data_IF_956261678384
#
_entry.id   IF_956261678384
#
_cell.length_a   1.000
_cell.length_b   1.000
_cell.length_c   1.000
_cell.angle_alpha   90.00
_cell.angle_beta   90.00
_cell.angle_gamma   90.00
#
_symmetry.space_group_name_H-M   'P 1'
#
loop_
_entity.id
_entity.type
_entity.pdbx_description
1 polymer ?
#
# COMPACT_ATOMS: atom_id res chain seq x y z
N UNK A 1 -2.27 19.19 -2.08
CA UNK A 1 -0.64 18.61 -2.06
C UNK A 1 -0.24 18.52 -0.39
N UNK A 2 -0.48 17.57 0.09
CA UNK A 2 0.35 17.52 1.68
C UNK A 2 1.53 16.85 1.66
N UNK A 3 2.14 16.33 2.59
CA UNK A 3 3.44 16.36 3.02
C UNK A 3 3.29 14.73 3.96
N UNK A 4 4.05 13.33 3.41
CA UNK A 4 3.71 12.63 4.16
C UNK A 4 5.25 12.31 4.73
N UNK A 5 5.72 11.90 5.78
CA UNK A 5 6.31 11.31 6.27
C UNK A 5 6.26 9.90 6.91
N UNK A 6 7.55 9.32 7.02
CA UNK A 6 7.93 7.73 7.70
C UNK A 6 9.04 7.34 7.64
N UNK A 7 9.62 6.19 8.09
CA UNK A 7 11.14 5.45 8.54
C UNK A 7 10.73 4.11 7.79
N UNK A 8 11.41 4.20 7.14
CA UNK A 8 11.90 2.91 6.14
C UNK A 8 12.61 1.85 7.22
N UNK A 9 13.01 0.70 7.68
CA UNK A 9 13.36 -0.43 8.50
C UNK A 9 13.40 -1.71 7.99
N UNK A 10 14.41 -2.36 7.91
CA UNK A 10 14.19 -3.69 7.94
C UNK A 10 13.64 -4.46 9.23
N UNK A 11 13.38 -5.78 9.11
CA UNK A 11 12.75 -6.23 10.04
C UNK A 11 13.73 -6.47 11.65
N UNK A 12 14.89 -6.25 11.31
CA UNK A 12 16.11 -6.06 12.65
C UNK A 12 15.46 -4.07 12.41
N UNK A 13 14.87 -3.59 12.83
CA UNK A 13 14.65 -2.04 12.84
C UNK A 13 15.98 -1.26 12.32
N UNK A 14 16.86 -1.83 11.40
CA UNK A 14 17.70 -1.20 10.53
C UNK A 14 17.38 -0.27 9.71
N UNK A 15 18.17 1.02 9.91
CA UNK A 15 17.79 1.72 8.41
C UNK A 15 19.21 1.68 7.69
N UNK A 16 20.00 1.18 7.74
CA UNK A 16 21.11 0.47 6.47
C UNK A 16 20.93 0.05 5.61
N UNK A 17 19.48 0.28 4.72
CA UNK A 17 19.01 -0.51 3.40
C UNK A 17 19.46 -0.21 2.31
N UNK A 18 19.88 -1.42 1.39
CA UNK A 18 20.61 -1.02 0.14
C UNK A 18 19.89 -0.72 -0.72
N UNK A 19 19.51 0.64 -1.08
CA UNK A 19 19.52 1.56 -2.30
C UNK A 19 17.80 1.02 -2.44
N UNK A 20 16.62 1.35 -1.59
CA UNK A 20 15.33 1.38 -1.84
C UNK A 20 14.53 2.83 -2.47
N UNK A 21 13.87 1.95 -3.10
CA UNK A 21 13.05 3.45 -4.00
C UNK A 21 11.64 3.27 -2.94
N UNK A 22 11.14 4.29 -2.38
CA UNK A 22 10.14 4.45 -2.18
C UNK A 22 9.26 4.91 -2.80
N UNK A 23 7.62 4.54 -3.63
CA UNK A 23 7.17 4.67 -4.16
C UNK A 23 5.32 4.92 -3.72
N UNK A 24 4.84 6.09 -4.79
CA UNK A 24 3.90 6.43 -4.10
C UNK A 24 2.63 6.12 -5.25
N UNK A 25 1.73 5.17 -5.35
CA UNK A 25 1.15 5.25 -6.37
C UNK A 25 -0.83 5.15 -6.01
N UNK A 26 -1.40 6.19 -6.33
CA UNK A 26 -2.58 6.36 -6.21
C UNK A 26 -3.31 5.02 -6.63
N UNK A 27 -4.00 4.29 -6.30
CA UNK A 27 -5.29 3.22 -6.85
C UNK A 27 -5.61 3.21 -8.20
N UNK A 28 -6.02 2.74 -8.97
CA UNK A 28 -6.66 2.91 -9.77
C UNK A 28 -7.56 3.35 -10.88
N UNK A 29 -8.83 3.71 -9.65
CA UNK A 29 -9.55 4.22 -9.12
C UNK A 29 -9.43 5.79 -9.06
N UNK A 30 -8.10 6.03 -9.37
CA UNK A 30 -7.67 7.54 -8.87
C UNK A 30 -7.42 8.25 -10.20
N UNK A 31 -7.17 7.53 -11.44
CA UNK A 31 -7.38 8.33 -12.96
C UNK A 31 -8.53 8.18 -13.29
N UNK A 32 -8.59 9.67 -13.81
CA UNK A 32 -9.60 10.27 -14.09
C UNK A 32 -9.17 12.05 -13.63
N UNK A 33 -10.92 12.95 -14.10
CA UNK A 33 -10.70 13.82 -13.48
C UNK A 33 -10.81 14.50 -12.65
N UNK A 34 -10.32 15.06 -11.59
CA UNK A 34 -10.58 15.72 -10.25
C UNK A 34 -11.65 16.93 -10.37
N UNK A 35 -12.54 16.80 -10.67
CA UNK A 35 -14.00 17.37 -10.09
C UNK A 35 -13.81 18.48 -8.89
N UNK A 36 -13.21 18.44 -8.41
CA UNK A 36 -13.01 19.40 -7.26
C UNK A 36 -11.32 20.55 -7.59
N UNK A 37 -10.61 19.87 -8.08
CA UNK A 37 -9.34 20.64 -8.30
C UNK A 37 -9.45 21.22 -10.19
N UNK A 38 -10.25 20.90 -10.92
CA UNK A 38 -10.58 20.89 -12.41
C UNK A 38 -9.70 20.37 -12.95
N UNK A 39 -8.66 19.66 -12.49
CA UNK A 39 -7.43 18.13 -13.16
C UNK A 39 -7.28 17.02 -13.93
N UNK A 40 -6.76 16.72 -14.65
CA UNK A 40 -6.73 15.51 -15.06
C UNK A 40 -5.61 14.85 -14.22
N UNK A 41 -5.87 13.77 -13.35
CA UNK A 41 -5.03 13.35 -12.48
C UNK A 41 -4.18 11.92 -12.98
N UNK A 42 -2.99 11.30 -13.64
CA UNK A 42 -2.56 10.96 -13.65
C UNK A 42 -1.90 9.59 -12.75
N UNK A 43 -1.87 8.43 -12.75
CA UNK A 43 -1.30 7.47 -11.83
C UNK A 43 0.24 7.32 -12.02
N UNK A 44 0.80 8.30 -12.67
CA UNK A 44 2.40 7.87 -12.41
C UNK A 44 2.94 7.68 -10.95
N UNK A 45 3.42 6.72 -10.23
CA UNK A 45 3.97 7.03 -9.48
C UNK A 45 5.10 7.71 -9.10
N UNK A 46 4.94 8.58 -7.81
CA UNK A 46 5.49 9.49 -7.38
C UNK A 46 6.29 8.78 -6.42
N UNK A 47 8.15 9.14 -6.31
CA UNK A 47 8.51 8.86 -5.68
C UNK A 47 9.10 9.51 -4.59
N UNK A 48 9.38 9.41 -3.26
CA UNK A 48 9.72 9.59 -1.67
C UNK A 48 11.14 9.86 -2.25
N UNK A 49 11.72 11.11 -1.42
CA UNK A 49 13.03 11.64 -0.85
C UNK A 49 13.17 10.77 0.24
N UNK A 50 14.42 9.77 -0.10
CA UNK A 50 14.65 9.32 1.52
C UNK A 50 16.33 9.67 1.87
N UNK A 51 16.33 9.65 3.02
CA UNK A 51 17.67 9.96 3.74
C UNK A 51 18.40 8.80 4.37
N UNK A 52 19.78 9.17 4.52
CA UNK A 52 20.64 7.72 4.72
C UNK A 52 20.04 6.91 6.22
N UNK A 53 19.20 7.72 6.89
CA UNK A 53 19.11 7.17 8.11
C UNK A 53 17.26 6.51 8.28
N UNK A 54 17.30 6.21 6.55
CA UNK A 54 15.78 5.44 6.76
C UNK A 54 14.85 6.43 6.13
N UNK A 55 14.94 7.57 6.93
CA UNK A 55 13.36 8.60 6.90
C UNK A 55 13.16 9.33 5.30
N UNK A 56 11.85 9.25 5.51
CA UNK A 56 11.12 9.38 3.97
C UNK A 56 10.57 10.77 4.13
N UNK A 57 10.41 11.11 3.30
CA UNK A 57 9.30 12.09 2.60
C UNK A 57 8.60 11.84 1.14
N UNK A 58 7.26 12.77 1.17
CA UNK A 58 6.89 12.75 0.07
C UNK A 58 5.48 13.62 -0.25
N UNK A 59 5.37 14.46 -1.19
CA UNK A 59 4.35 15.02 -1.19
C UNK A 59 3.34 14.51 -2.44
N UNK A 60 2.15 14.35 -1.91
CA UNK A 60 1.28 13.51 -3.03
C UNK A 60 -0.32 14.47 -2.56
N UNK A 61 -0.79 14.44 -3.45
CA UNK A 61 -2.63 14.60 -3.33
C UNK A 61 -2.97 13.14 -2.41
N UNK A 62 -4.07 14.11 -1.31
CA UNK A 62 -4.26 13.23 -0.61
C UNK A 62 -5.85 12.12 -1.11
N UNK A 63 -6.14 10.89 -0.76
CA UNK A 63 -7.11 10.32 -0.93
C UNK A 63 -8.33 11.02 -0.85
N UNK A 64 -8.57 11.52 0.07
CA UNK A 64 -9.56 12.54 0.10
C UNK A 64 -9.99 13.95 -1.14
N UNK A 65 -8.93 14.07 -1.86
CA UNK A 65 -8.52 15.15 -3.08
C UNK A 65 -8.98 14.13 -4.43
N UNK A 66 -8.33 12.94 -4.33
CA UNK A 66 -8.47 11.69 -4.95
C UNK A 66 -10.57 11.61 -5.87
N UNK A 67 -10.76 11.66 -6.76
CA UNK A 67 -12.55 11.75 -7.01
C UNK A 67 -13.31 11.85 -6.00
N UNK A 68 -13.54 13.35 -5.76
CA UNK A 68 -14.99 13.69 -5.32
C UNK A 68 -15.58 13.00 -4.21
N UNK A 69 -15.38 12.94 -3.41
CA UNK A 69 -15.56 12.97 -1.42
C UNK A 69 -16.58 12.15 -1.83
N UNK A 70 -17.40 11.80 -2.00
CA UNK A 70 -18.46 10.87 -1.96
C UNK A 70 -18.13 9.50 -1.28
N UNK A 71 -17.10 8.66 -1.83
CA UNK A 71 -16.71 7.53 -1.56
C UNK A 71 -15.12 7.68 -1.37
N UNK A 72 -14.86 8.46 -0.51
CA UNK A 72 -12.91 8.69 -0.55
C UNK A 72 -12.31 7.50 0.35
N UNK A 73 -11.95 6.61 -0.53
CA UNK A 73 -11.74 4.95 -0.41
C UNK A 73 -10.73 4.89 -1.58
N UNK A 74 -9.99 5.65 -2.14
CA UNK A 74 -8.79 5.68 -2.78
C UNK A 74 -7.65 5.42 -2.52
N UNK A 75 -7.40 3.93 -1.94
CA UNK A 75 -6.14 3.61 -1.42
C UNK A 75 -5.03 3.92 -2.37
N UNK A 76 -3.75 4.53 -1.65
CA UNK A 76 -2.85 4.33 -1.98
C UNK A 76 -1.71 3.10 -1.88
N UNK A 77 -0.96 2.86 -3.14
CA UNK A 77 -0.28 1.34 -2.98
C UNK A 77 0.88 2.32 -2.67
N UNK A 78 1.67 1.82 -1.42
CA UNK A 78 3.50 2.03 -1.31
C UNK A 78 4.01 1.35 -1.69
N UNK A 79 5.08 1.19 -2.43
CA UNK A 79 5.42 -0.04 -3.18
C UNK A 79 7.12 0.45 -2.78
N UNK A 80 7.78 -0.55 -2.03
CA UNK A 80 9.41 -0.48 -1.58
C UNK A 80 9.84 -1.14 -2.59
N UNK A 81 10.27 -0.55 -3.73
CA UNK A 81 11.68 -1.28 -4.88
C UNK A 81 12.88 -2.07 -3.94
N UNK A 82 13.37 -2.72 -3.31
CA UNK A 82 15.37 -3.16 -3.75
C UNK A 82 15.87 -3.33 -4.75
N UNK A 83 16.50 -2.55 -4.55
CA UNK A 83 18.14 -2.33 -5.84
C UNK A 83 19.19 -3.30 -5.24
N UNK A 84 19.58 -3.67 -6.35
CA UNK A 84 21.05 -3.80 -6.41
C UNK A 84 22.25 -2.49 -6.38
N UNK A 85 23.18 -2.49 -6.15
CA UNK A 85 24.37 -1.77 -6.86
C UNK A 85 24.41 -0.90 -7.76
N UNK A 86 23.99 -1.70 -9.30
CA UNK A 86 23.75 -0.81 -10.16
C UNK A 86 22.48 -0.07 -10.59
N UNK A 87 21.87 -0.53 -9.53
CA UNK A 87 20.53 0.47 -9.30
C UNK A 87 19.36 -0.66 -10.24
N UNK A 88 19.88 -1.90 -10.22
CA UNK A 88 18.66 -2.94 -10.68
C UNK A 88 17.45 -3.59 -9.85
N UNK A 89 16.58 -3.86 -10.43
CA UNK A 89 15.21 -4.52 -9.31
C UNK A 89 16.05 -5.80 -8.60
N UNK A 90 16.04 -5.90 -7.34
CA UNK A 90 15.92 -7.75 -6.58
C UNK A 90 14.83 -7.99 -5.72
N UNK A 91 14.12 -6.81 -5.32
CA UNK A 91 12.51 -7.31 -4.67
C UNK A 91 11.81 -6.08 -4.42
N UNK A 92 10.81 -6.36 -3.68
CA UNK A 92 9.75 -5.57 -3.75
C UNK A 92 8.71 -5.63 -2.08
N UNK A 93 8.57 -4.84 -1.85
CA UNK A 93 7.26 -5.03 -0.23
C UNK A 93 6.40 -4.04 -1.28
N UNK A 94 4.89 -3.95 -0.77
CA UNK A 94 3.68 -3.33 -0.94
C UNK A 94 3.09 -3.29 0.18
N UNK A 95 2.60 -2.19 0.48
CA UNK A 95 1.66 -1.73 1.34
C UNK A 95 0.44 -0.43 0.95
N UNK A 96 -0.93 -0.94 1.49
CA UNK A 96 -1.80 0.04 1.32
C UNK A 96 -1.90 0.76 2.26
N UNK A 97 -2.41 2.83 2.16
CA UNK A 97 -2.72 3.39 2.69
C UNK A 97 -3.58 4.21 2.52
N UNK A 98 -4.06 4.60 3.65
CA UNK A 98 -5.45 6.01 3.23
C UNK A 98 -4.96 7.51 3.44
N UNK A 99 -4.77 7.89 2.44
CA UNK A 99 -3.41 9.58 3.02
C UNK A 99 -4.43 10.50 3.24
N UNK A 100 -4.49 10.97 4.29
CA UNK A 100 -5.34 12.12 4.79
C UNK A 100 -4.61 13.58 4.22
N UNK A 101 -5.95 14.27 3.86
CA UNK A 101 -5.33 15.95 3.43
C UNK A 101 -4.63 16.62 4.27
N UNK A 102 -4.00 16.33 5.70
CA UNK A 102 -3.47 17.03 6.70
C UNK A 102 -1.95 16.63 6.13
N UNK A 103 -1.99 15.68 5.57
CA UNK A 103 -0.28 15.04 5.49
C UNK A 103 -0.25 14.23 6.50
N UNK A 104 1.08 14.38 7.25
CA UNK A 104 1.65 13.38 8.49
C UNK A 104 2.33 12.00 8.58
N UNK A 105 2.56 11.16 9.39
CA UNK A 105 3.50 10.31 9.64
C UNK A 105 2.49 9.02 8.85
N UNK A 106 3.06 8.32 7.72
CA UNK A 106 2.03 7.12 7.09
C UNK A 106 1.79 5.92 7.71
N UNK A 107 2.42 6.05 8.50
CA UNK A 107 2.20 4.59 9.85
C UNK A 107 0.76 5.24 10.74
N UNK A 108 0.81 6.09 10.71
CA UNK A 108 -1.03 6.57 11.21
C UNK A 108 -2.11 6.42 10.49
N UNK A 109 -1.27 6.00 9.17
CA UNK A 109 -2.66 6.07 7.81
C UNK A 109 -2.52 4.70 7.57
N UNK A 110 -1.81 3.68 8.04
CA UNK A 110 -2.41 2.27 7.64
C UNK A 110 -3.79 1.79 7.95
N UNK A 111 -5.11 1.82 7.04
CA UNK A 111 -6.03 0.44 7.07
C UNK A 111 -5.82 -0.21 8.01
N UNK A 112 -6.39 -0.83 8.79
CA UNK A 112 -5.83 -2.25 9.70
C UNK A 112 -7.34 -2.84 8.83
N UNK A 113 -7.93 -2.57 7.83
CA UNK A 113 -8.70 -3.23 7.02
C UNK A 113 -8.14 -4.03 5.50
N UNK A 114 -7.14 -3.04 5.13
CA UNK A 114 -6.02 -3.09 4.15
C UNK A 114 -5.08 -3.97 3.89
N UNK A 115 -4.44 -3.80 5.31
CA UNK A 115 -3.16 -4.56 5.91
C UNK A 115 -3.26 -5.85 6.32
N UNK A 116 -4.61 -6.22 6.10
CA UNK A 116 -5.09 -7.65 6.53
C UNK A 116 -4.14 -8.64 5.48
N UNK A 117 -3.00 -9.44 4.85
CA UNK A 117 -3.15 -10.28 4.63
C UNK A 117 -4.48 -11.36 4.20
N UNK A 118 -4.98 -11.88 3.31
CA UNK A 118 -5.97 -12.64 3.71
C UNK A 118 -4.98 -13.78 3.13
N UNK A 119 -4.57 -14.54 5.03
CA UNK A 119 -3.93 -15.71 4.41
C UNK A 119 -5.01 -16.82 4.09
N UNK A 120 -4.72 -17.46 2.62
CA UNK A 120 -5.16 -18.12 2.06
C UNK A 120 -4.80 -19.40 2.38
N UNK A 121 -5.91 -20.09 2.34
CA UNK A 121 -5.08 -22.17 2.23
C UNK A 121 -5.70 -22.44 1.10
N UNK A 122 -5.34 -23.17 -0.09
CA UNK A 122 -5.64 -23.37 -1.09
C UNK A 122 -5.88 -24.95 -0.49
N UNK A 123 -6.86 -26.01 -0.99
CA UNK A 123 -7.16 -27.39 -0.78
C UNK A 123 -8.06 -27.29 -1.35
N UNK A 124 -8.23 -29.11 -1.64
CA UNK A 124 -9.16 -29.74 -2.42
C UNK A 124 -10.38 -29.92 -1.06
N UNK A 125 -9.83 -30.00 0.24
CA UNK A 125 -10.83 -30.69 1.25
C UNK A 125 -11.08 -29.07 2.16
N UNK A 126 -11.80 -28.40 2.34
CA UNK A 126 -11.87 -27.56 3.81
C UNK A 126 -11.59 -28.04 5.02
N UNK A 127 -10.25 -26.83 5.70
CA UNK A 127 -9.93 -27.54 6.90
C UNK A 127 -10.96 -27.78 8.03
N UNK A 128 -11.28 -28.61 8.84
CA UNK A 128 -12.33 -28.91 10.04
C UNK A 128 -11.53 -27.85 10.79
N UNK A 129 -10.53 -27.22 11.00
CA UNK A 129 -10.34 -26.26 11.90
C UNK A 129 -8.79 -25.29 11.08
N UNK A 130 -9.15 -24.45 11.30
CA UNK A 130 -7.95 -23.06 10.34
C UNK A 130 -8.43 -21.82 11.44
N UNK A 131 -7.62 -20.73 11.52
CA UNK A 131 -7.64 -19.68 11.81
C UNK A 131 -8.82 -18.72 11.84
N UNK A 132 -9.42 -17.73 12.72
CA UNK A 132 -10.54 -16.63 12.40
C UNK A 132 -9.90 -16.10 11.32
N UNK A 133 -10.36 -14.96 10.39
CA UNK A 133 -10.30 -14.21 9.34
C UNK A 133 -9.24 -14.71 8.18
N UNK A 134 -8.52 -16.10 8.39
CA UNK A 134 -8.53 -16.53 6.57
C UNK A 134 -8.92 -17.05 6.22
N UNK A 135 -9.16 -16.55 4.63
CA UNK A 135 -9.70 -17.44 3.42
C UNK A 135 -9.18 -19.08 3.24
N UNK A 136 -10.35 -19.68 2.79
CA UNK A 136 -9.84 -20.99 2.12
C UNK A 136 -10.69 -20.55 0.54
N UNK A 137 -9.72 -21.65 -0.10
CA UNK A 137 -10.12 -21.71 -1.79
C UNK A 137 -9.81 -23.61 -1.99
N UNK A 138 -11.20 -23.85 -2.19
CA UNK A 138 -11.57 -24.82 -3.13
C UNK A 138 -10.38 -24.83 -4.36
N UNK A 139 -9.48 -25.79 -4.78
CA UNK A 139 -8.46 -26.26 -5.41
C UNK A 139 -9.08 -26.67 -6.43
N UNK A 140 -9.99 -27.41 -6.74
CA UNK A 140 -10.60 -27.73 -7.79
C UNK A 140 -11.89 -26.84 -8.59
N UNK A 141 -12.57 -26.22 -7.36
CA UNK A 141 -13.97 -24.96 -8.03
C UNK A 141 -13.63 -24.01 -8.08
N UNK A 142 -12.94 -23.45 -7.49
CA UNK A 142 -12.61 -22.22 -6.72
C UNK A 142 -13.30 -21.39 -5.93
N UNK A 143 -13.97 -22.33 -5.53
CA UNK A 143 -14.86 -21.77 -4.28
C UNK A 143 -14.16 -21.30 -3.27
N UNK A 144 -14.31 -19.89 -2.27
CA UNK A 144 -13.57 -19.23 -1.59
C UNK A 144 -14.47 -19.05 -0.07
N UNK A 145 -14.04 -19.16 0.93
CA UNK A 145 -14.65 -19.33 2.46
C UNK A 145 -14.11 -18.34 3.35
N UNK A 146 -14.82 -17.61 4.28
CA UNK A 146 -14.26 -16.73 5.01
C UNK A 146 -14.18 -17.34 6.18
N UNK A 147 -13.32 -17.62 7.27
CA UNK A 147 -14.05 -17.88 8.77
C UNK A 147 -14.28 -16.85 9.20
N UNK A 148 -15.25 -16.62 9.44
CA UNK A 148 -15.64 -15.28 10.61
C UNK A 148 -16.33 -15.79 12.22
N UNK A 149 -15.53 -16.97 12.46
CA UNK A 149 -16.14 -17.58 14.21
C UNK A 149 -15.97 -18.72 13.85
#
# INVERSE_FOLDING_TARGET
MATYTGTLTDCGFSAALSSPRVLFIPGDSAAGISKQAGRVIATKPVQATLSADGSFSVNVVSSEELIGARESTVPYTVRVEWLDQAGQYVGLDVYQVMLRAAGGRVADMVDPRLSQPAHVIVSEVEPAVWPVGWVWVDSYTGDARRKVS
#
